data_IF_340322996598
#
_entry.id   IF_340322996598
#
_cell.length_a   1.000
_cell.length_b   1.000
_cell.length_c   1.000
_cell.angle_alpha   90.00
_cell.angle_beta   90.00
_cell.angle_gamma   90.00
#
_symmetry.space_group_name_H-M   'P 1'
#
loop_
_entity.id
_entity.type
_entity.pdbx_description
1 polymer ?
#
# COMPACT_ATOMS: atom_id res chain seq x y z
N UNK A 1 10.72 4.55 1.04
CA UNK A 1 9.35 4.30 0.49
C UNK A 1 9.26 5.83 0.41
N UNK A 2 8.28 7.03 1.69
CA UNK A 2 8.41 7.78 1.20
C UNK A 2 9.65 8.66 0.93
N UNK A 3 9.74 9.85 0.02
CA UNK A 3 11.26 10.49 -0.26
C UNK A 3 10.90 11.90 0.78
N UNK A 4 11.67 12.24 1.47
CA UNK A 4 12.25 13.53 1.97
C UNK A 4 12.63 14.89 0.59
N UNK A 5 12.19 15.93 1.29
CA UNK A 5 11.14 16.15 1.84
C UNK A 5 9.34 15.86 0.93
N UNK A 6 8.72 15.49 1.83
CA UNK A 6 7.56 15.03 1.37
C UNK A 6 6.43 15.92 2.41
N UNK A 7 5.06 15.70 1.84
CA UNK A 7 4.02 16.30 2.18
C UNK A 7 2.80 14.90 2.09
N UNK A 8 1.66 14.74 3.33
CA UNK A 8 1.60 13.90 3.39
C UNK A 8 0.28 14.13 4.41
N UNK A 9 -0.88 13.83 4.33
CA UNK A 9 -2.26 13.92 5.05
C UNK A 9 -2.84 12.36 5.53
N UNK A 10 -2.86 12.74 6.81
CA UNK A 10 -3.78 11.48 7.34
C UNK A 10 -5.02 11.49 7.81
N UNK A 11 -6.16 10.59 6.99
CA UNK A 11 -7.44 10.92 7.28
C UNK A 11 -8.05 9.78 7.65
N UNK A 12 -9.25 10.19 8.79
CA UNK A 12 -10.45 9.21 9.15
C UNK A 12 -11.41 9.89 10.38
N UNK A 13 -12.28 9.03 10.75
CA UNK A 13 -13.08 9.34 11.62
C UNK A 13 -12.36 9.18 13.18
N UNK A 14 -12.92 9.97 14.27
CA UNK A 14 -12.27 9.79 15.77
C UNK A 14 -12.68 8.36 15.74
N UNK A 15 -11.53 7.71 16.73
CA UNK A 15 -11.28 6.31 16.74
C UNK A 15 -10.77 5.37 15.49
N UNK A 16 -10.83 6.07 14.19
CA UNK A 16 -10.39 5.34 13.18
C UNK A 16 -8.34 4.42 13.23
N UNK A 17 -8.02 5.07 14.32
CA UNK A 17 -6.52 5.02 14.30
C UNK A 17 -5.50 5.63 14.29
N UNK A 18 -5.54 6.69 13.78
CA UNK A 18 -4.54 8.16 12.78
C UNK A 18 -3.40 8.05 14.22
N UNK A 19 -3.69 8.02 14.89
CA UNK A 19 -2.23 8.15 15.94
C UNK A 19 -2.15 7.20 16.25
N UNK A 20 -1.89 6.43 16.41
CA UNK A 20 -1.63 5.30 16.30
C UNK A 20 -0.81 4.53 15.01
N UNK A 21 -1.22 4.96 13.85
CA UNK A 21 -0.80 5.14 12.69
C UNK A 21 0.52 5.85 12.36
N UNK A 22 0.48 7.32 13.04
CA UNK A 22 1.21 8.16 13.11
C UNK A 22 2.39 7.45 13.71
N UNK A 23 1.89 7.00 15.31
CA UNK A 23 3.19 6.54 16.41
C UNK A 23 4.17 5.43 15.60
N UNK A 24 3.08 4.40 15.15
CA UNK A 24 3.77 3.93 13.85
C UNK A 24 5.06 4.17 13.28
N UNK A 25 4.33 4.96 12.03
CA UNK A 25 5.32 5.76 11.25
C UNK A 25 6.52 6.30 11.73
N UNK A 26 6.65 7.18 13.03
CA UNK A 26 7.42 7.47 14.18
C UNK A 26 8.85 6.47 14.18
N UNK A 27 8.28 5.25 14.74
CA UNK A 27 9.02 4.16 15.13
C UNK A 27 9.15 3.26 14.03
N UNK A 28 8.82 3.43 12.56
CA UNK A 28 9.47 3.10 11.37
C UNK A 28 10.29 3.88 10.84
N UNK A 29 10.78 5.13 10.95
CA UNK A 29 10.50 6.61 9.99
C UNK A 29 11.49 6.45 9.17
N UNK A 30 13.58 5.46 9.94
CA UNK A 30 14.95 5.25 9.61
C UNK A 30 14.02 4.14 8.05
N UNK A 31 13.24 3.51 8.27
CA UNK A 31 12.90 2.44 7.44
C UNK A 31 11.96 2.87 6.25
N UNK A 32 11.15 3.79 6.38
CA UNK A 32 10.01 3.93 5.50
C UNK A 32 10.25 5.31 4.95
N UNK A 33 11.34 6.15 5.28
CA UNK A 33 11.86 7.64 4.38
C UNK A 33 12.91 7.11 3.90
N UNK A 34 13.11 7.09 3.09
CA UNK A 34 14.55 7.23 1.54
C UNK A 34 14.97 8.46 2.02
N UNK A 35 15.96 8.28 1.57
CA UNK A 35 17.26 9.44 2.18
C UNK A 35 17.83 9.52 2.75
N UNK A 36 18.83 10.66 3.48
CA UNK A 36 19.31 10.89 4.68
C UNK A 36 17.85 10.82 6.23
N UNK A 37 19.12 10.13 7.30
CA UNK A 37 17.79 10.11 8.53
C UNK A 37 17.30 11.58 8.53
N UNK A 38 16.10 11.56 9.03
CA UNK A 38 15.72 12.78 9.23
C UNK A 38 16.32 12.71 11.37
N UNK A 39 16.52 14.10 11.46
CA UNK A 39 17.57 14.64 12.65
C UNK A 39 16.16 15.38 13.52
N UNK A 40 15.01 16.07 13.16
CA UNK A 40 13.99 16.00 14.12
C UNK A 40 12.79 16.26 13.93
N UNK A 41 12.32 16.05 14.81
CA UNK A 41 10.82 16.30 14.95
C UNK A 41 9.98 17.13 15.72
N UNK A 42 9.13 18.43 14.92
CA UNK A 42 8.74 19.32 15.61
C UNK A 42 7.19 18.35 15.47
N UNK A 43 6.71 18.63 16.68
CA UNK A 43 5.13 17.59 16.71
C UNK A 43 4.36 18.50 17.42
N UNK A 44 3.20 19.50 16.80
CA UNK A 44 2.48 19.78 16.95
C UNK A 44 1.15 19.56 17.53
N UNK A 45 0.40 19.88 18.71
CA UNK A 45 -0.97 18.88 19.15
C UNK A 45 -2.08 20.20 19.54
N UNK A 46 -3.15 19.62 19.14
CA UNK A 46 -4.34 20.48 19.89
C UNK A 46 -4.75 19.97 21.43
N UNK A 47 -4.79 18.47 21.25
CA UNK A 47 -5.08 17.61 22.48
C UNK A 47 -4.13 17.29 22.65
N UNK A 48 -3.89 16.45 24.57
CA UNK A 48 -2.72 15.85 24.99
C UNK A 48 -3.62 14.59 24.67
N UNK A 49 -2.88 13.68 24.46
CA UNK A 49 -3.42 12.17 24.33
C UNK A 49 -2.10 11.46 25.39
N UNK A 50 -2.12 10.03 25.18
CA UNK A 50 -1.36 9.23 25.46
C UNK A 50 0.42 8.88 24.76
N UNK A 51 0.26 9.36 23.46
CA UNK A 51 1.17 9.23 22.37
C UNK A 51 2.02 10.68 22.70
N UNK A 52 1.10 11.75 22.73
CA UNK A 52 2.19 13.17 23.48
C UNK A 52 3.21 13.00 24.66
N UNK A 53 2.28 12.12 25.34
CA UNK A 53 2.61 11.93 27.10
C UNK A 53 3.88 11.09 27.06
N UNK A 54 3.59 9.91 25.83
CA UNK A 54 5.12 9.65 25.47
C UNK A 54 6.39 10.11 25.10
N UNK A 55 5.77 11.06 23.93
CA UNK A 55 7.19 11.77 23.62
C UNK A 55 7.17 12.91 24.45
N UNK A 56 6.46 13.47 25.51
CA UNK A 56 7.37 14.33 26.49
C UNK A 56 8.39 13.92 27.06
N UNK A 57 8.04 12.52 27.94
CA UNK A 57 9.01 11.98 28.76
C UNK A 57 10.22 11.70 27.79
N UNK A 58 9.95 11.46 26.58
CA UNK A 58 11.45 11.58 25.70
C UNK A 58 12.63 12.87 25.64
N UNK A 59 11.30 14.36 25.14
CA UNK A 59 12.00 15.31 25.29
C UNK A 59 12.31 15.65 26.27
N UNK A 60 12.32 15.72 27.55
CA UNK A 60 12.28 15.78 28.66
C UNK A 60 13.90 15.15 28.71
N UNK A 61 14.32 13.77 28.53
CA UNK A 61 15.20 13.49 28.85
C UNK A 61 16.68 13.73 27.45
N UNK A 62 15.92 14.38 26.66
CA UNK A 62 17.33 15.06 25.68
C UNK A 62 17.66 16.04 26.58
N UNK A 63 16.74 17.46 27.33
CA UNK A 63 17.24 18.04 27.81
C UNK A 63 17.99 18.37 29.16
N UNK A 64 18.35 17.06 29.99
CA UNK A 64 18.97 16.63 30.75
C UNK A 64 20.21 16.16 30.44
N UNK A 65 21.02 15.93 29.01
CA UNK A 65 21.85 15.66 28.96
C UNK A 65 22.83 16.24 27.73
N UNK A 66 22.75 17.37 28.39
CA UNK A 66 23.81 18.76 26.96
C UNK A 66 25.36 18.28 27.42
N UNK A 67 25.87 17.27 27.73
CA UNK A 67 27.52 16.93 27.91
C UNK A 67 27.77 15.71 27.54
N UNK A 68 27.00 14.26 26.61
CA UNK A 68 27.10 13.88 26.42
C UNK A 68 27.23 13.21 25.06
N UNK A 69 28.18 13.50 23.70
CA UNK A 69 28.63 12.75 23.26
C UNK A 69 27.09 11.86 22.52
N UNK A 70 26.50 12.64 21.45
CA UNK A 70 26.14 12.77 19.63
C UNK A 70 25.57 11.14 19.78
N UNK A 71 25.31 10.21 20.62
CA UNK A 71 25.30 8.82 20.54
C UNK A 71 23.80 8.02 20.93
N UNK A 72 23.66 8.84 22.41
CA UNK A 72 22.00 8.72 23.34
C UNK A 72 21.12 8.94 21.42
N UNK A 73 20.33 8.29 21.12
CA UNK A 73 19.51 8.08 19.68
C UNK A 73 18.68 8.39 20.39
N UNK A 74 17.75 9.11 20.49
CA UNK A 74 16.47 8.41 21.16
C UNK A 74 16.02 7.47 20.28
N UNK A 75 14.97 6.51 20.76
CA UNK A 75 14.39 5.82 20.42
C UNK A 75 13.67 5.68 18.65
N UNK A 76 13.99 7.00 18.34
CA UNK A 76 13.01 7.94 16.79
C UNK A 76 14.67 8.05 16.13
N UNK A 77 15.60 8.64 16.39
CA UNK A 77 17.16 8.67 15.89
C UNK A 77 16.49 10.17 15.45
N UNK A 78 16.09 11.43 16.19
CA UNK A 78 15.81 12.38 15.97
C UNK A 78 15.30 13.07 17.53
N UNK A 79 15.97 14.32 17.14
CA UNK A 79 15.52 15.12 18.38
C UNK A 79 14.30 15.87 18.33
N UNK A 80 13.60 15.22 19.56
CA UNK A 80 11.57 16.00 19.50
C UNK A 80 11.83 16.57 20.71
N UNK A 81 10.97 17.78 19.58
CA UNK A 81 10.10 18.83 20.18
C UNK A 81 8.51 18.80 20.02
N UNK A 82 7.96 19.09 21.00
CA UNK A 82 7.12 19.19 21.45
C UNK A 82 6.43 21.03 21.35
N UNK A 83 5.12 21.06 20.63
CA UNK A 83 4.25 22.38 20.59
C UNK A 83 2.91 21.89 20.71
N UNK A 84 2.58 22.69 22.04
CA UNK A 84 0.92 23.05 22.56
C UNK A 84 0.37 24.14 21.37
N UNK A 85 -0.68 23.55 20.36
CA UNK A 85 -1.22 24.54 19.70
C UNK A 85 -0.23 24.54 18.12
N UNK A 86 -0.89 25.67 17.57
CA UNK A 86 -0.47 25.61 15.70
C UNK A 86 0.71 26.60 15.91
N UNK A 87 1.95 26.11 15.29
CA UNK A 87 3.29 26.79 15.12
C UNK A 87 3.03 27.86 14.04
N UNK A 88 3.97 28.96 14.08
CA UNK A 88 4.05 30.07 12.71
C UNK A 88 5.08 29.31 12.15
N UNK A 89 5.37 30.09 10.86
CA UNK A 89 6.45 29.91 9.84
C UNK A 89 8.11 30.12 10.39
N UNK A 90 7.97 30.84 10.79
CA UNK A 90 9.80 31.07 11.95
C UNK A 90 9.77 29.62 12.78
N UNK A 91 9.13 29.20 13.59
CA UNK A 91 9.16 27.95 14.36
C UNK A 91 9.53 27.09 13.61
N UNK A 92 8.52 27.29 12.05
CA UNK A 92 9.58 25.39 11.47
C UNK A 92 10.84 25.82 11.02
N UNK A 93 11.06 27.17 10.04
CA UNK A 93 12.12 27.67 9.90
C UNK A 93 13.61 27.25 10.63
N UNK A 94 12.80 27.67 11.57
CA UNK A 94 14.12 27.53 13.09
C UNK A 94 14.58 26.02 12.88
N UNK A 95 13.72 25.47 13.08
CA UNK A 95 13.43 23.97 13.96
C UNK A 95 14.65 23.38 12.13
N UNK A 96 13.89 23.70 11.36
CA UNK A 96 14.53 23.08 9.94
C UNK A 96 16.04 23.75 9.84
N UNK A 97 16.20 24.67 9.91
CA UNK A 97 17.74 25.31 10.13
C UNK A 97 18.45 24.67 11.11
N UNK A 98 18.06 23.93 12.23
CA UNK A 98 18.69 23.51 13.61
C UNK A 98 19.21 21.88 12.69
N UNK A 99 18.20 21.86 12.26
CA UNK A 99 18.14 20.31 11.78
C UNK A 99 18.84 19.91 10.31
N UNK A 100 19.52 20.97 9.51
CA UNK A 100 20.04 21.42 8.64
C UNK A 100 18.92 20.63 7.37
N UNK A 101 17.51 21.10 7.27
CA UNK A 101 16.60 20.57 6.76
C UNK A 101 16.44 19.18 6.41
N UNK A 102 16.11 18.60 7.76
CA UNK A 102 16.19 17.42 7.86
C UNK A 102 14.60 17.19 9.27
N UNK A 103 13.93 18.09 8.85
CA UNK A 103 12.91 17.88 9.91
C UNK A 103 11.40 16.90 9.66
N UNK A 104 10.51 16.85 10.05
CA UNK A 104 9.09 15.90 9.96
C UNK A 104 8.56 17.09 10.84
N UNK A 105 7.85 17.57 10.28
CA UNK A 105 6.51 17.99 11.17
C UNK A 105 5.15 17.77 10.97
N UNK A 106 4.67 17.21 12.73
CA UNK A 106 3.79 16.41 12.99
C UNK A 106 2.40 17.77 13.33
N UNK A 107 1.27 17.53 12.83
CA UNK A 107 0.54 18.43 13.05
C UNK A 107 -1.16 17.30 13.46
N UNK A 108 -1.24 17.34 14.50
CA UNK A 108 -1.97 16.48 15.60
C UNK A 108 -3.36 17.46 15.79
N UNK A 109 -4.60 17.35 15.49
CA UNK A 109 -5.79 17.58 15.39
C UNK A 109 -5.81 19.18 15.89
N UNK A 110 -5.20 20.18 15.34
CA UNK A 110 -5.27 21.27 14.46
C UNK A 110 -5.69 21.85 13.79
N UNK A 111 -6.41 21.33 13.04
CA UNK A 111 -7.01 22.04 11.96
C UNK A 111 -7.74 22.96 12.51
N UNK A 112 -8.96 23.24 13.30
CA UNK A 112 -9.55 24.16 13.70
C UNK A 112 -8.36 25.60 14.22
N UNK A 113 -7.32 25.31 14.81
CA UNK A 113 -6.63 26.11 14.82
C UNK A 113 -5.68 26.90 14.08
N UNK A 114 -5.41 26.11 12.95
CA UNK A 114 -4.02 26.36 12.05
C UNK A 114 -4.78 27.43 10.87
N UNK A 115 -4.24 28.29 10.56
CA UNK A 115 -4.37 29.43 9.54
C UNK A 115 -4.24 28.87 8.20
N UNK A 116 -5.04 28.93 7.50
CA UNK A 116 -4.91 28.62 5.99
C UNK A 116 -3.61 29.07 5.36
N UNK A 117 -3.40 29.96 5.45
CA UNK A 117 -2.12 30.83 4.96
C UNK A 117 -0.90 30.20 5.31
N UNK A 118 -0.77 29.25 6.47
CA UNK A 118 0.22 28.52 6.89
C UNK A 118 0.42 27.09 6.18
N UNK A 119 -0.93 26.66 6.62
CA UNK A 119 -1.00 24.87 5.74
C UNK A 119 -0.82 25.42 4.34
N UNK A 120 -1.22 26.65 3.75
CA UNK A 120 -0.88 26.60 2.43
C UNK A 120 0.92 26.75 1.81
N UNK A 121 1.51 27.79 2.99
CA UNK A 121 2.94 27.23 2.92
C UNK A 121 3.54 26.44 2.95
N UNK A 122 3.39 25.87 3.70
CA UNK A 122 4.10 24.36 4.45
C UNK A 122 3.71 23.04 3.39
N UNK A 123 2.29 22.87 2.94
CA UNK A 123 2.33 22.38 1.66
C UNK A 123 2.65 22.30 0.19
N UNK A 124 3.42 23.83 -0.09
CA UNK A 124 3.63 24.26 -1.07
C UNK A 124 5.45 24.37 -1.03
N UNK A 125 5.36 25.79 -0.67
CA UNK A 125 7.15 26.06 -1.42
C UNK A 125 8.06 25.60 0.06
N UNK A 126 7.13 25.66 1.21
CA UNK A 126 7.76 25.26 2.82
C UNK A 126 8.40 23.94 2.91
N UNK A 127 8.08 22.93 2.50
CA UNK A 127 8.25 21.49 2.68
C UNK A 127 9.89 21.39 1.67
N UNK A 128 9.45 21.79 0.57
CA UNK A 128 10.88 21.70 -0.51
C UNK A 128 11.86 22.21 -0.01
N UNK A 129 11.54 23.85 0.40
CA UNK A 129 12.78 24.89 0.58
C UNK A 129 13.65 24.99 1.68
N UNK A 130 12.38 24.35 2.85
CA UNK A 130 13.08 24.49 4.37
C UNK A 130 13.66 22.79 4.45
N UNK A 131 13.51 21.95 3.66
CA UNK A 131 13.78 20.28 3.67
C UNK A 131 13.05 19.89 5.07
N UNK A 132 11.52 20.20 5.32
CA UNK A 132 10.31 19.63 6.05
C UNK A 132 9.64 18.47 5.40
N UNK A 133 9.40 17.68 6.12
CA UNK A 133 8.43 16.26 5.76
C UNK A 133 7.18 16.88 6.64
N UNK A 134 6.03 17.00 5.87
CA UNK A 134 5.24 17.65 6.48
C UNK A 134 3.65 15.93 6.87
N UNK A 135 3.47 16.15 7.99
CA UNK A 135 2.43 15.05 8.83
C UNK A 135 1.20 15.83 8.99
N UNK A 136 0.01 15.87 8.33
CA UNK A 136 -1.21 16.58 8.66
C UNK A 136 -2.50 15.49 9.05
N UNK A 137 -2.88 15.46 10.13
CA UNK A 137 -3.53 14.76 10.69
C UNK A 137 -5.24 14.93 11.04
N UNK A 138 -6.21 14.93 9.96
CA UNK A 138 -7.09 15.57 10.14
C UNK A 138 -8.16 14.44 10.15
N UNK A 139 -9.86 14.99 10.55
CA UNK A 139 -10.82 13.74 10.08
C UNK A 139 -11.68 13.95 9.21
N UNK A 140 -11.52 14.91 8.22
CA UNK A 140 -11.80 15.72 6.97
C UNK A 140 -10.91 16.01 5.55
N UNK A 141 -11.24 15.76 4.57
CA UNK A 141 -10.31 15.81 3.88
C UNK A 141 -10.92 16.84 2.82
N UNK A 142 -11.85 17.55 2.66
CA UNK A 142 -12.57 18.02 1.95
C UNK A 142 -13.29 19.27 2.56
N UNK A 143 -12.80 20.02 3.61
CA UNK A 143 -12.96 21.58 4.13
C UNK A 143 -12.35 22.26 3.28
N UNK A 144 -12.14 23.51 3.63
CA UNK A 144 -12.15 24.51 2.26
C UNK A 144 -10.77 25.22 2.74
N UNK A 145 -10.05 25.08 3.68
CA UNK A 145 -8.61 25.05 4.51
C UNK A 145 -7.89 24.08 3.79
N UNK A 146 -7.95 22.97 3.21
CA UNK A 146 -7.47 21.92 3.01
C UNK A 146 -7.24 22.01 1.58
N UNK A 147 -7.98 22.73 0.78
CA UNK A 147 -8.07 22.41 -1.06
C UNK A 147 -6.79 22.20 -0.90
N UNK A 148 -5.59 23.39 -1.05
CA UNK A 148 -4.48 23.52 -1.28
C UNK A 148 -2.76 22.35 -0.83
N UNK A 149 -3.59 22.33 0.39
CA UNK A 149 -3.03 21.06 1.24
C UNK A 149 -3.26 19.80 0.48
N UNK A 150 -4.45 19.25 0.47
CA UNK A 150 -4.77 18.14 -0.33
C UNK A 150 -4.30 18.09 -1.86
N UNK A 151 -3.81 19.09 -2.19
CA UNK A 151 -3.60 19.54 -4.14
C UNK A 151 -2.34 18.64 -3.78
N UNK A 152 -1.80 19.44 -3.47
CA UNK A 152 -0.40 19.08 -3.26
C UNK A 152 0.20 18.38 -1.99
N UNK A 153 -0.20 17.14 -1.45
CA UNK A 153 0.05 16.41 -0.86
C UNK A 153 0.97 15.55 -2.01
N UNK A 154 2.00 14.59 -0.99
CA UNK A 154 2.83 13.37 -1.78
C UNK A 154 2.13 12.05 -1.54
N UNK A 155 1.44 12.62 -0.21
CA UNK A 155 0.89 11.02 0.40
C UNK A 155 -0.35 11.30 0.87
N UNK A 156 -1.35 10.28 0.63
CA UNK A 156 -2.61 10.56 1.07
C UNK A 156 -2.93 9.09 2.25
N UNK A 157 -2.94 8.89 3.72
CA UNK A 157 -3.37 8.11 4.04
C UNK A 157 -4.59 8.18 4.79
N UNK A 158 -5.71 7.04 3.72
CA UNK A 158 -7.32 6.98 4.35
C UNK A 158 -7.21 5.82 5.47
N UNK A 159 -7.77 5.87 6.53
CA UNK A 159 -8.20 4.58 7.67
C UNK A 159 -9.53 4.86 7.08
N UNK A 160 -10.35 3.44 7.91
CA UNK A 160 -11.78 3.59 7.81
C UNK A 160 -12.32 4.18 8.35
N UNK A 161 -13.74 5.38 7.38
CA UNK A 161 -14.39 6.28 8.18
C UNK A 161 -15.58 5.97 7.81
N UNK A 162 -16.61 5.26 8.05
CA UNK A 162 -17.84 5.02 7.48
C UNK A 162 -18.50 6.35 6.53
N UNK A 163 -18.60 7.50 7.73
CA UNK A 163 -19.53 8.28 7.98
C UNK A 163 -18.62 9.52 6.19
N UNK A 164 -17.70 9.07 5.62
CA UNK A 164 -17.01 9.91 5.06
C UNK A 164 -17.08 8.83 3.60
N UNK A 165 -18.19 8.28 3.29
CA UNK A 165 -17.98 7.41 1.93
C UNK A 165 -18.06 8.47 0.93
N UNK A 166 -18.73 9.17 0.48
CA UNK A 166 -18.60 10.13 -0.22
C UNK A 166 -17.20 10.83 -0.45
N UNK A 167 -16.61 11.36 0.75
CA UNK A 167 -15.19 11.60 0.39
C UNK A 167 -14.48 11.30 -0.06
N UNK A 168 -14.35 9.49 0.28
CA UNK A 168 -13.64 9.43 -0.31
C UNK A 168 -13.83 8.66 -1.80
N UNK A 169 -15.23 8.35 -2.25
CA UNK A 169 -15.51 8.52 -3.52
C UNK A 169 -15.06 9.96 -4.42
N UNK A 170 -15.41 10.63 -3.51
CA UNK A 170 -14.89 12.19 -4.24
C UNK A 170 -13.09 12.29 -4.64
N UNK A 171 -12.43 12.10 -4.12
CA UNK A 171 -10.70 12.08 -4.07
C UNK A 171 -10.80 10.48 -4.71
N UNK A 172 -11.41 9.63 -5.07
CA UNK A 172 -11.23 8.70 -6.17
C UNK A 172 -11.26 9.06 -7.10
N UNK A 173 -12.55 9.76 -7.37
CA UNK A 173 -13.18 10.33 -8.66
C UNK A 173 -12.15 11.52 -9.28
N UNK A 174 -11.49 12.26 -8.19
CA UNK A 174 -10.53 13.28 -8.74
C UNK A 174 -9.06 12.32 -9.10
N UNK A 175 -8.63 11.28 -8.64
CA UNK A 175 -7.37 10.91 -8.95
C UNK A 175 -7.15 9.72 -9.42
N UNK A 176 -8.31 9.03 -9.81
CA UNK A 176 -8.97 7.47 -10.50
C UNK A 176 -10.07 7.85 -11.43
N UNK A 177 -9.78 8.69 -12.14
CA UNK A 177 -11.49 9.08 -13.29
C UNK A 177 -11.54 8.08 -14.13
N UNK A 178 -13.14 7.56 -14.65
CA UNK A 178 -13.56 6.67 -15.67
C UNK A 178 -13.14 5.14 -14.83
N UNK A 179 -13.26 4.05 -15.80
CA UNK A 179 -13.30 3.05 -14.70
C UNK A 179 -11.97 2.19 -13.45
N UNK A 180 -11.40 3.20 -13.57
CA UNK A 180 -10.42 2.90 -12.58
C UNK A 180 -10.49 3.45 -11.13
N UNK A 181 -11.72 4.37 -10.97
CA UNK A 181 -12.63 4.64 -9.59
C UNK A 181 -13.21 3.51 -9.14
N UNK A 182 -13.62 2.59 -9.68
CA UNK A 182 -14.09 1.09 -9.20
C UNK A 182 -12.89 0.35 -8.70
N UNK A 183 -12.06 0.10 -8.76
CA UNK A 183 -10.64 -0.34 -8.60
C UNK A 183 -10.14 0.23 -7.21
N UNK A 184 -10.02 1.63 -7.06
CA UNK A 184 -9.91 2.52 -6.08
C UNK A 184 -10.51 2.25 -4.56
N UNK A 185 -11.79 2.50 -5.25
CA UNK A 185 -13.07 1.75 -3.98
C UNK A 185 -13.29 0.65 -3.61
N UNK A 186 -12.46 -0.40 -4.55
CA UNK A 186 -12.03 -1.97 -4.13
C UNK A 186 -11.24 -2.24 -3.11
N UNK A 187 -10.07 -1.69 -3.25
CA UNK A 187 -8.81 -1.05 -2.84
C UNK A 187 -9.14 -0.71 -1.28
N UNK A 188 -9.64 0.53 -1.32
CA UNK A 188 -10.01 1.06 0.01
C UNK A 188 -10.85 0.52 1.18
N UNK A 189 -11.97 -0.63 0.28
CA UNK A 189 -13.09 -1.48 1.19
C UNK A 189 -11.91 -2.40 1.68
N UNK A 190 -11.65 -3.21 0.96
CA UNK A 190 -10.16 -4.24 0.69
C UNK A 190 -9.19 -3.69 1.97
N UNK A 191 -8.77 -2.73 1.84
CA UNK A 191 -7.47 -2.53 2.76
C UNK A 191 -8.01 -1.68 3.99
N UNK A 192 -9.14 -1.58 4.56
CA UNK A 192 -10.25 -1.12 5.56
C UNK A 192 -10.78 -1.93 6.60
N UNK A 193 -11.11 -3.43 5.80
CA UNK A 193 -12.11 -4.30 6.07
C UNK A 193 -11.62 -4.53 7.33
N UNK A 194 -10.62 -4.84 7.54
CA UNK A 194 -10.37 -4.90 9.27
C UNK A 194 -10.13 -3.94 10.28
N UNK A 195 -9.93 -3.66 11.69
CA UNK A 195 -10.01 -2.76 12.96
C UNK A 195 -8.62 -2.16 12.15
N UNK A 196 -8.40 -0.42 12.23
CA UNK A 196 -7.04 -0.14 12.28
C UNK A 196 -6.45 -0.06 10.68
N UNK A 197 -7.49 -0.58 10.08
CA UNK A 197 -6.93 -1.00 8.14
C UNK A 197 -6.64 0.52 7.57
N UNK A 198 -6.00 0.88 6.58
CA UNK A 198 -6.22 2.03 6.03
C UNK A 198 -5.06 1.72 4.20
N UNK A 199 -5.48 2.62 3.65
CA UNK A 199 -5.00 2.50 1.93
C UNK A 199 -3.81 3.98 1.91
N UNK A 200 -2.86 3.76 1.85
CA UNK A 200 -1.74 4.83 1.47
C UNK A 200 -1.90 4.72 0.34
N UNK A 201 -2.31 5.97 -0.39
CA UNK A 201 -2.43 6.79 -2.02
C UNK A 201 -1.04 7.85 -2.15
N UNK A 202 -0.04 6.90 -3.03
CA UNK A 202 1.00 7.52 -3.33
C UNK A 202 0.68 8.41 -4.77
N UNK A 203 1.21 9.51 -4.25
CA UNK A 203 0.55 10.89 -5.47
C UNK A 203 1.92 11.52 -6.06
N UNK A 204 3.46 10.72 -5.32
CA UNK A 204 4.31 11.77 -5.82
C UNK A 204 4.96 11.28 -7.15
N UNK A 205 5.20 12.34 -8.05
CA UNK A 205 5.10 12.53 -9.58
C UNK A 205 5.92 11.31 -9.83
N UNK A 206 7.28 10.85 -9.37
CA UNK A 206 8.31 9.48 -9.92
C UNK A 206 7.50 8.35 -9.67
N UNK A 207 5.87 8.45 -9.09
CA UNK A 207 5.48 6.94 -8.61
C UNK A 207 4.46 6.20 -9.72
N UNK A 208 4.77 4.99 -10.86
CA UNK A 208 4.71 4.49 -11.38
C UNK A 208 2.18 4.29 -11.03
N UNK A 209 1.91 4.80 -11.73
CA UNK A 209 0.49 4.90 -11.79
C UNK A 209 -0.12 3.10 -11.22
N UNK A 210 0.02 2.05 -11.68
CA UNK A 210 -0.09 0.88 -11.00
C UNK A 210 0.14 0.60 -9.18
N UNK A 211 1.32 1.62 -8.87
CA UNK A 211 2.15 1.49 -7.69
C UNK A 211 1.27 2.06 -6.77
N UNK A 212 0.21 3.13 -6.73
CA UNK A 212 -0.16 4.47 -6.00
C UNK A 212 -0.72 3.82 -5.54
N UNK A 213 -1.55 2.29 -4.84
CA UNK A 213 -2.19 2.31 -3.78
C UNK A 213 -1.63 1.02 -3.15
N UNK A 214 -1.93 1.59 -1.41
CA UNK A 214 -0.24 0.69 -0.91
C UNK A 214 -1.24 0.42 0.61
N UNK A 215 -0.92 -0.68 1.09
CA UNK A 215 -1.21 -0.85 2.70
C UNK A 215 -0.72 -1.98 3.17
N UNK A 216 -0.12 -2.03 4.45
CA UNK A 216 0.47 -2.49 5.17
C UNK A 216 1.94 -2.72 4.91
N UNK A 217 2.52 -1.26 5.08
CA UNK A 217 3.89 -1.23 4.92
C UNK A 217 4.66 -0.75 5.39
N UNK A 218 4.21 -1.11 6.98
CA UNK A 218 5.08 -1.63 8.21
C UNK A 218 5.51 -2.68 8.24
N UNK A 219 6.68 -3.00 8.64
CA UNK A 219 7.33 -4.19 8.78
C UNK A 219 6.79 -5.47 9.96
N UNK A 220 6.28 -4.89 10.83
CA UNK A 220 5.56 -5.56 11.69
C UNK A 220 3.70 -6.42 11.40
N UNK A 221 3.52 -5.61 10.27
CA UNK A 221 2.59 -5.63 9.55
C UNK A 221 2.96 -6.81 8.27
N UNK A 222 3.55 -7.38 8.30
CA UNK A 222 4.40 -7.94 7.19
C UNK A 222 4.67 -9.48 7.90
N UNK A 223 3.88 -9.68 9.33
CA UNK A 223 4.46 -10.37 10.14
C UNK A 223 2.83 -11.04 10.42
N UNK A 224 2.21 -12.19 9.37
CA UNK A 224 0.75 -12.87 10.01
C UNK A 224 0.99 -12.84 11.67
N UNK A 225 0.00 -12.79 12.38
CA UNK A 225 -0.23 -12.84 13.64
C UNK A 225 -0.62 -14.81 13.43
N UNK A 226 -0.17 -15.80 14.05
CA UNK A 226 -0.34 -17.16 14.16
C UNK A 226 -1.90 -17.25 14.65
N UNK A 227 -2.76 -17.70 14.22
CA UNK A 227 -4.06 -17.82 15.06
C UNK A 227 -4.72 -17.50 16.24
N UNK A 228 -5.54 -16.87 16.20
CA UNK A 228 -6.85 -16.44 16.94
C UNK A 228 -7.79 -17.34 16.33
N UNK A 229 -8.18 -18.48 16.72
CA UNK A 229 -9.43 -19.02 16.59
C UNK A 229 -10.78 -18.18 16.62
N UNK A 230 -11.49 -17.84 15.55
CA UNK A 230 -13.02 -17.47 15.54
C UNK A 230 -13.70 -18.37 16.19
N UNK A 231 -14.66 -17.72 16.75
CA UNK A 231 -15.73 -19.11 17.37
C UNK A 231 -16.72 -19.63 16.31
N UNK A 232 -17.14 -20.62 16.09
CA UNK A 232 -18.28 -20.89 15.13
C UNK A 232 -19.64 -20.18 15.84
N UNK A 233 -20.46 -19.78 14.80
CA UNK A 233 -21.97 -19.66 14.62
C UNK A 233 -22.42 -18.82 13.26
N UNK A 234 -23.09 -18.80 12.78
CA UNK A 234 -24.40 -19.57 12.15
C UNK A 234 -24.88 -19.49 11.27
N UNK A 235 -24.86 -20.56 10.44
CA UNK A 235 -25.34 -20.85 9.31
C UNK A 235 -27.22 -19.56 8.84
N UNK A 236 -27.18 -19.06 7.49
CA UNK A 236 -28.23 -18.99 7.21
C UNK A 236 -28.17 -18.62 5.69
N UNK A 237 -29.04 -18.80 5.07
CA UNK A 237 -29.80 -18.92 3.70
C UNK A 237 -29.50 -18.36 2.65
N UNK A 238 -28.99 -19.29 1.68
CA UNK A 238 -29.04 -19.02 0.24
C UNK A 238 -29.87 -18.63 -0.44
N UNK A 239 -30.45 -17.58 -0.95
CA UNK A 239 -31.01 -17.48 -2.35
C UNK A 239 -30.95 -16.71 -3.51
N UNK A 240 -30.79 -17.35 -4.65
CA UNK A 240 -30.30 -17.04 -6.13
C UNK A 240 -30.61 -15.46 -6.71
N UNK A 241 -29.63 -14.79 -7.14
CA UNK A 241 -30.11 -14.20 -8.80
C UNK A 241 -28.53 -14.18 -9.59
N UNK A 242 -28.67 -15.35 -10.51
CA UNK A 242 -28.19 -15.32 -11.98
C UNK A 242 -28.86 -14.48 -12.59
N UNK A 243 -28.07 -14.15 -13.81
CA UNK A 243 -28.51 -13.74 -14.64
C UNK A 243 -29.05 -12.16 -14.97
N UNK A 244 -27.88 -11.35 -15.17
CA UNK A 244 -27.95 -10.53 -16.04
C UNK A 244 -27.22 -9.90 -16.78
N UNK A 245 -26.35 -10.54 -17.11
CA UNK A 245 -24.76 -9.81 -18.29
C UNK A 245 -24.84 -9.12 -19.37
N UNK A 246 -24.94 -7.70 -19.53
CA UNK A 246 -25.34 -7.02 -20.69
C UNK A 246 -23.92 -7.50 -21.61
N UNK A 247 -24.05 -7.99 -22.72
CA UNK A 247 -22.88 -8.49 -23.69
C UNK A 247 -21.78 -7.07 -23.86
N UNK A 248 -21.85 -6.31 -23.43
CA UNK A 248 -20.80 -4.73 -23.58
C UNK A 248 -19.77 -4.90 -23.09
N UNK A 249 -19.04 -5.70 -22.23
CA UNK A 249 -17.41 -5.90 -21.78
C UNK A 249 -16.80 -6.53 -22.38
N UNK A 250 -16.60 -5.93 -23.79
CA UNK A 250 -15.56 -6.36 -24.29
C UNK A 250 -14.37 -5.28 -24.18
N UNK A 251 -13.63 -6.25 -23.38
CA UNK A 251 -12.09 -6.18 -23.51
C UNK A 251 -11.31 -5.11 -23.48
N UNK A 252 -11.14 -4.56 -21.83
CA UNK A 252 -9.66 -3.58 -21.21
C UNK A 252 -8.73 -4.82 -21.40
N UNK A 253 -7.59 -4.88 -22.22
CA UNK A 253 -6.46 -6.17 -22.04
C UNK A 253 -5.56 -5.34 -20.60
N UNK A 254 -5.19 -7.16 -20.13
CA UNK A 254 -5.10 -7.29 -18.97
C UNK A 254 -3.68 -6.46 -18.87
N UNK A 255 -3.72 -5.43 -17.92
CA UNK A 255 -2.20 -4.90 -17.59
C UNK A 255 -1.39 -5.84 -17.07
N UNK A 256 -0.23 -6.73 -17.11
CA UNK A 256 0.64 -7.07 -16.53
C UNK A 256 1.93 -6.30 -16.27
N UNK A 257 2.51 -6.39 -15.34
CA UNK A 257 3.79 -5.44 -15.11
C UNK A 257 5.04 -6.06 -16.42
N UNK A 258 5.99 -5.03 -16.28
CA UNK A 258 6.71 -5.07 -17.04
C UNK A 258 7.71 -6.08 -16.28
N UNK A 259 7.43 -6.59 -15.26
CA UNK A 259 8.11 -7.41 -14.84
C UNK A 259 7.83 -9.27 -15.16
N UNK A 260 6.68 -9.28 -15.45
CA UNK A 260 5.47 -10.09 -16.02
C UNK A 260 6.36 -10.47 -17.51
N UNK A 261 6.08 -9.46 -18.29
CA UNK A 261 6.53 -9.45 -19.71
C UNK A 261 8.23 -10.07 -19.70
N UNK A 262 8.95 -9.16 -18.61
CA UNK A 262 10.71 -9.62 -19.00
C UNK A 262 10.61 -11.36 -18.45
N UNK A 263 10.00 -11.95 -17.61
CA UNK A 263 9.99 -13.39 -17.39
C UNK A 263 8.79 -14.20 -18.12
N UNK A 264 8.18 -14.00 -19.77
CA UNK A 264 7.83 -14.34 -20.46
C UNK A 264 8.55 -16.13 -20.44
N UNK A 265 9.83 -16.43 -20.82
CA UNK A 265 10.53 -17.47 -20.64
C UNK A 265 10.22 -18.30 -19.44
N UNK A 266 10.11 -17.67 -18.38
CA UNK A 266 9.93 -18.43 -17.07
C UNK A 266 8.64 -19.25 -16.88
N UNK A 267 7.41 -18.79 -17.27
CA UNK A 267 5.92 -18.86 -17.92
C UNK A 267 5.68 -20.00 -18.56
N UNK A 268 6.94 -19.72 -19.62
CA UNK A 268 6.84 -20.90 -20.65
C UNK A 268 6.84 -22.52 -20.07
N UNK A 269 8.16 -22.16 -19.44
CA UNK A 269 9.24 -23.38 -18.85
C UNK A 269 8.06 -24.11 -17.60
N UNK A 270 7.17 -22.83 -17.03
CA UNK A 270 5.85 -23.92 -16.11
C UNK A 270 5.13 -24.29 -16.73
N UNK A 271 4.82 -23.74 -17.69
CA UNK A 271 3.25 -24.29 -18.90
C UNK A 271 4.26 -25.95 -19.37
N UNK A 272 5.00 -25.79 -19.33
CA UNK A 272 5.82 -26.91 -20.68
C UNK A 272 6.01 -28.34 -19.70
N UNK A 273 6.32 -27.92 -18.38
CA UNK A 273 6.65 -28.92 -17.48
C UNK A 273 5.49 -30.05 -16.99
N UNK A 274 6.10 -31.31 -17.31
CA UNK A 274 5.47 -32.33 -17.05
C UNK A 274 5.25 -33.26 -16.13
N UNK A 275 6.74 -32.87 -15.28
CA UNK A 275 6.81 -33.73 -14.19
C UNK A 275 7.27 -32.63 -13.05
N UNK A 276 6.83 -33.62 -12.11
CA UNK A 276 6.68 -32.62 -10.47
C UNK A 276 8.40 -32.68 -9.81
N UNK A 277 8.75 -32.87 -10.04
CA UNK A 277 10.47 -33.11 -9.97
C UNK A 277 11.28 -31.64 -10.55
N UNK A 278 10.56 -31.49 -11.81
CA UNK A 278 11.43 -30.56 -12.97
C UNK A 278 10.76 -29.02 -12.20
N UNK A 279 9.33 -29.67 -11.76
CA UNK A 279 8.70 -28.31 -11.06
C UNK A 279 8.91 -27.70 -9.70
N UNK A 280 9.24 -28.64 -9.06
CA UNK A 280 9.75 -28.33 -7.85
C UNK A 280 11.33 -27.46 -8.05
N UNK A 281 11.73 -28.29 -8.65
CA UNK A 281 13.30 -27.70 -9.44
C UNK A 281 12.99 -26.20 -9.96
N UNK A 282 12.26 -25.91 -10.36
CA UNK A 282 12.18 -25.12 -11.11
C UNK A 282 11.61 -23.31 -10.23
N UNK A 283 10.76 -24.16 -9.26
CA UNK A 283 10.00 -23.14 -8.30
C UNK A 283 11.36 -22.85 -7.07
N UNK A 284 11.85 -23.59 -6.76
CA UNK A 284 13.21 -23.58 -5.69
C UNK A 284 14.21 -22.61 -6.05
N UNK A 285 14.61 -22.98 -7.71
CA UNK A 285 15.13 -21.81 -8.21
C UNK A 285 15.14 -21.01 -8.78
N UNK A 286 13.30 -19.85 -9.09
CA UNK A 286 13.07 -19.26 -9.01
C UNK A 286 13.68 -18.09 -8.24
N UNK A 287 14.19 -17.20 -9.50
CA UNK A 287 14.49 -15.86 -8.43
C UNK A 287 13.19 -14.71 -8.31
N UNK A 288 13.73 -14.19 -7.04
CA UNK A 288 12.53 -13.27 -6.25
C UNK A 288 11.62 -12.60 -7.32
N UNK A 289 11.91 -11.97 -8.46
CA UNK A 289 10.96 -11.15 -9.68
C UNK A 289 10.43 -12.16 -10.41
N UNK A 290 10.94 -13.66 -10.18
CA UNK A 290 9.74 -14.90 -11.07
C UNK A 290 8.75 -14.72 -9.85
N UNK A 291 8.78 -15.35 -8.68
CA UNK A 291 8.15 -15.71 -7.24
C UNK A 291 6.91 -14.39 -7.45
N UNK A 292 7.46 -13.11 -7.21
CA UNK A 292 6.55 -11.99 -7.49
C UNK A 292 5.80 -11.60 -8.50
N UNK A 293 6.02 -12.96 -9.63
CA UNK A 293 4.83 -12.07 -11.17
C UNK A 293 3.87 -13.38 -10.89
N UNK A 294 4.42 -14.69 -10.01
CA UNK A 294 3.21 -15.61 -9.85
C UNK A 294 2.37 -15.20 -8.78
N UNK A 295 2.59 -14.26 -7.75
CA UNK A 295 1.56 -13.56 -6.71
C UNK A 295 0.50 -12.55 -7.78
N UNK A 296 1.72 -11.89 -8.82
CA UNK A 296 0.40 -10.88 -9.09
C UNK A 296 -0.08 -11.25 -10.64
N UNK A 297 0.42 -12.40 -11.48
CA UNK A 297 -0.45 -13.11 -11.84
C UNK A 297 -1.66 -13.81 -10.76
N UNK A 298 -1.58 -14.69 -9.67
CA UNK A 298 -2.85 -15.24 -9.27
C UNK A 298 -3.66 -13.86 -8.76
N UNK A 299 -3.33 -12.32 -8.46
CA UNK A 299 -3.78 -10.93 -7.97
C UNK A 299 -4.72 -10.91 -9.35
N UNK A 300 -4.28 -11.18 -10.62
CA UNK A 300 -5.01 -10.14 -11.99
C UNK A 300 -5.83 -11.62 -12.31
N UNK A 301 -6.17 -12.75 -12.02
CA UNK A 301 -7.24 -13.55 -12.02
C UNK A 301 -8.41 -13.55 -11.20
N UNK A 302 -8.01 -12.83 -9.87
CA UNK A 302 -8.54 -13.00 -8.87
C UNK A 302 -9.60 -11.49 -9.33
N UNK A 303 -9.10 -10.54 -9.59
CA UNK A 303 -9.90 -9.70 -10.30
C UNK A 303 -10.01 -9.61 -11.53
N UNK A 304 -10.37 -10.32 -11.84
CA UNK A 304 -11.03 -10.81 -13.77
C UNK A 304 -10.25 -10.19 -14.52
N UNK A 305 -9.05 -9.36 -13.99
CA UNK A 305 -8.65 -8.74 -15.36
C UNK A 305 -7.56 -9.95 -16.67
N UNK A 306 -7.80 -10.51 -16.31
CA UNK A 306 -7.13 -11.77 -17.60
C UNK A 306 -8.19 -12.56 -18.13
N UNK A 307 -8.38 -12.32 -19.24
CA UNK A 307 -9.70 -13.31 -19.86
C UNK A 307 -9.43 -15.00 -19.73
N UNK A 308 -10.48 -15.19 -18.70
CA UNK A 308 -9.73 -16.74 -18.86
C UNK A 308 -10.94 -17.60 -19.35
N UNK A 309 -10.57 -18.77 -20.08
CA UNK A 309 -11.01 -19.33 -20.94
C UNK A 309 -11.95 -20.39 -20.18
N UNK A 310 -13.23 -20.59 -20.61
CA UNK A 310 -14.12 -21.61 -19.67
C UNK A 310 -13.79 -22.94 -19.46
N UNK A 311 -12.38 -23.60 -20.28
CA UNK A 311 -11.92 -24.77 -19.73
C UNK A 311 -10.85 -24.60 -18.25
N UNK A 312 -10.32 -23.38 -18.11
CA UNK A 312 -9.35 -22.98 -17.20
C UNK A 312 -9.98 -22.74 -15.88
N UNK A 313 -11.16 -22.27 -15.99
CA UNK A 313 -12.39 -21.63 -15.09
C UNK A 313 -12.53 -22.54 -13.87
N UNK A 314 -13.22 -23.80 -14.31
CA UNK A 314 -13.45 -25.33 -13.85
C UNK A 314 -12.19 -25.08 -12.76
N UNK A 315 -10.96 -25.47 -13.43
CA UNK A 315 -10.13 -25.87 -12.57
C UNK A 315 -9.19 -24.63 -11.89
N UNK A 316 -8.98 -23.89 -11.97
CA UNK A 316 -9.29 -22.35 -11.21
C UNK A 316 -10.04 -22.34 -10.00
N UNK A 317 -11.55 -22.53 -10.51
CA UNK A 317 -12.57 -22.50 -9.06
C UNK A 317 -12.02 -23.75 -8.26
N UNK A 318 -11.68 -25.17 -8.29
CA UNK A 318 -11.47 -25.85 -7.63
C UNK A 318 -10.29 -25.53 -6.60
N UNK A 319 -9.01 -24.16 -7.07
CA UNK A 319 -7.75 -23.82 -6.43
C UNK A 319 -8.29 -22.41 -5.72
N UNK A 320 -9.22 -22.52 -5.38
CA UNK A 320 -9.53 -20.73 -5.58
C UNK A 320 -8.77 -20.40 -4.21
N UNK A 321 -9.32 -21.18 -3.36
CA UNK A 321 -8.53 -21.26 -1.89
C UNK A 321 -6.77 -20.55 -2.10
N UNK A 322 -6.32 -22.21 -2.81
CA UNK A 322 -4.86 -21.69 -3.14
C UNK A 322 -4.84 -20.59 -3.69
N UNK A 323 -5.22 -20.15 -4.32
CA UNK A 323 -5.17 -18.91 -5.84
C UNK A 323 -5.00 -17.50 -4.34
N UNK A 324 -5.87 -17.37 -3.59
CA UNK A 324 -6.53 -16.67 -2.94
C UNK A 324 -5.11 -16.22 -1.96
N UNK A 325 -4.65 -17.56 -1.69
CA UNK A 325 -3.78 -17.36 -0.43
C UNK A 325 -2.24 -16.64 -0.88
N UNK A 326 -2.15 -17.72 -2.44
CA UNK A 326 -0.80 -17.02 -3.15
C UNK A 326 -0.89 -15.31 -3.60
N UNK A 327 -1.60 -15.29 -3.77
CA UNK A 327 -2.00 -13.54 -4.16
C UNK A 327 -1.84 -12.57 -2.92
N UNK A 328 -1.99 -12.98 -1.50
CA UNK A 328 -1.79 -12.17 -0.09
C UNK A 328 -0.66 -12.42 0.20
N UNK A 329 0.77 -13.69 -0.27
CA UNK A 329 2.07 -13.79 0.18
C UNK A 329 2.54 -12.41 -0.45
N UNK A 330 3.78 -11.86 0.09
CA UNK A 330 5.08 -11.10 -0.23
C UNK A 330 5.65 -11.04 0.51
N UNK A 331 6.64 -12.37 0.37
CA UNK A 331 7.49 -13.31 1.50
C UNK A 331 8.02 -13.91 0.00
N UNK A 332 9.29 -14.28 -0.32
CA UNK A 332 10.07 -15.06 -1.25
C UNK A 332 9.83 -16.64 -0.80
N UNK A 333 10.15 -16.79 0.22
CA UNK A 333 9.97 -17.61 1.40
C UNK A 333 8.25 -18.01 1.35
N UNK A 334 7.23 -17.33 1.86
CA UNK A 334 6.12 -17.81 1.80
C UNK A 334 5.66 -18.12 0.71
N UNK A 335 5.90 -17.33 -0.34
CA UNK A 335 5.32 -18.26 -1.78
C UNK A 335 6.40 -19.05 -2.15
N UNK A 336 7.52 -19.65 -2.10
CA UNK A 336 8.06 -21.17 -2.17
C UNK A 336 7.21 -22.28 -1.23
N UNK A 337 7.00 -21.65 -0.08
CA UNK A 337 6.61 -22.62 0.93
C UNK A 337 5.60 -23.24 0.44
N UNK A 338 4.60 -22.15 0.16
CA UNK A 338 3.36 -22.46 -0.30
C UNK A 338 3.08 -23.05 -1.35
N UNK A 339 4.04 -22.80 -2.22
CA UNK A 339 3.99 -23.52 -4.05
C UNK A 339 4.69 -24.63 -3.52
N UNK A 340 5.46 -25.24 -3.03
CA UNK A 340 6.09 -26.62 -2.61
C UNK A 340 5.47 -27.60 -2.10
N UNK A 341 4.23 -26.86 -1.41
CA UNK A 341 3.81 -27.32 -0.18
C UNK A 341 2.96 -28.88 -0.71
N UNK A 342 2.83 -29.85 -0.19
CA UNK A 342 2.09 -30.93 -0.64
C UNK A 342 0.75 -30.55 -0.26
N UNK A 343 -0.17 -30.84 -1.19
CA UNK A 343 -1.99 -30.32 -1.30
C UNK A 343 -2.43 -31.66 -0.60
N UNK A 344 -3.22 -31.17 0.36
CA UNK A 344 -4.48 -32.09 1.27
C UNK A 344 -4.52 -33.30 0.49
N UNK A 345 -4.94 -34.16 1.34
CA UNK A 345 -5.42 -36.03 0.49
C UNK A 345 -6.54 -35.54 0.30
N UNK A 346 -7.08 -34.66 0.37
CA UNK A 346 -8.71 -34.96 -0.44
C UNK A 346 -8.73 -33.26 -1.77
N UNK A 347 -7.44 -33.14 -2.25
CA UNK A 347 -6.82 -32.49 -3.48
C UNK A 347 -6.26 -33.24 -4.31
N UNK A 348 -6.44 -34.49 -3.75
CA UNK A 348 -5.30 -35.44 -5.13
C UNK A 348 -6.41 -36.55 -5.63
N UNK A 349 -5.93 -35.20 -7.11
CA UNK A 349 -6.94 -35.97 -8.03
C UNK A 349 -5.80 -36.93 -8.55
N UNK A 350 -5.86 -38.53 -9.01
CA UNK A 350 -4.41 -39.41 -9.25
C UNK A 350 -3.52 -39.15 -10.29
N UNK A 351 -3.42 -37.79 -11.03
CA UNK A 351 -2.48 -37.52 -11.21
C UNK A 351 -1.34 -36.49 -10.53
N UNK A 352 0.08 -36.41 -10.34
CA UNK A 352 0.27 -36.07 -9.47
C UNK A 352 0.70 -34.62 -9.46
N UNK A 353 -0.39 -33.38 -9.69
CA UNK A 353 0.18 -31.89 -9.91
C UNK A 353 -0.46 -31.61 -8.62
N UNK A 354 0.93 -30.36 -7.80
CA UNK A 354 -0.23 -29.08 -7.51
C UNK A 354 -0.70 -28.32 -8.23
N UNK A 355 -1.92 -28.44 -9.33
CA UNK A 355 -1.81 -27.55 -10.58
C UNK A 355 -1.86 -26.09 -10.94
N UNK A 356 -1.85 -25.50 -9.54
CA UNK A 356 -1.94 -24.15 -9.91
C UNK A 356 -1.09 -23.42 -10.41
N UNK A 357 0.08 -23.45 -10.61
CA UNK A 357 0.98 -22.22 -11.17
C UNK A 357 1.25 -22.86 -12.75
N UNK A 358 0.76 -24.31 -12.99
CA UNK A 358 0.43 -24.72 -14.41
C UNK A 358 -0.55 -24.07 -15.14
N UNK A 359 -1.96 -24.15 -13.95
CA UNK A 359 -3.12 -23.37 -14.71
C UNK A 359 -2.94 -21.63 -14.67
N UNK A 360 -2.19 -21.37 -13.81
CA UNK A 360 -1.67 -19.49 -14.08
C UNK A 360 -0.90 -19.49 -15.11
N UNK A 361 0.13 -20.40 -15.33
CA UNK A 361 0.87 -20.03 -16.71
C UNK A 361 -0.09 -20.62 -18.03
N UNK A 362 -1.00 -21.54 -18.36
CA UNK A 362 -1.71 -21.71 -19.05
C UNK A 362 -2.68 -20.65 -19.28
N UNK A 363 -2.96 -20.04 -18.27
CA UNK A 363 -4.22 -18.60 -18.46
C UNK A 363 -3.56 -17.36 -18.84
N UNK A 364 -1.97 -17.39 -18.46
CA UNK A 364 -1.29 -16.21 -18.47
C UNK A 364 -0.59 -16.05 -19.52
N UNK A 365 -0.22 -16.75 -20.15
CA UNK A 365 1.08 -16.94 -21.10
C UNK A 365 0.27 -16.92 -22.80
N UNK A 366 -0.94 -17.45 -23.30
CA UNK A 366 -1.80 -16.90 -24.07
C UNK A 366 -2.06 -15.46 -24.10
N UNK A 367 -2.54 -14.85 -22.81
CA UNK A 367 -2.87 -13.71 -22.48
C UNK A 367 -1.78 -12.51 -23.05
N UNK A 368 -0.42 -13.10 -22.68
CA UNK A 368 1.07 -12.79 -22.69
C UNK A 368 1.11 -12.53 -24.13
N UNK A 369 1.54 -13.53 -25.12
CA UNK A 369 1.33 -13.42 -26.43
C UNK A 369 0.00 -12.82 -27.24
N UNK A 370 -1.31 -12.61 -27.23
CA UNK A 370 -1.66 -12.19 -27.71
C UNK A 370 -1.70 -10.97 -27.78
N UNK A 371 -1.00 -10.26 -26.43
CA UNK A 371 -0.39 -8.56 -26.66
C UNK A 371 0.92 -8.43 -27.41
N UNK A 372 2.02 -9.21 -27.31
CA UNK A 372 3.11 -9.21 -27.90
C UNK A 372 2.74 -9.08 -29.69
N UNK A 373 2.04 -9.87 -29.96
CA UNK A 373 1.16 -9.66 -31.55
C UNK A 373 0.50 -8.48 -31.97
N UNK A 374 -0.78 -8.42 -31.04
CA UNK A 374 -0.90 -7.06 -30.97
C UNK A 374 -0.13 -5.39 -30.85
N UNK A 375 0.94 -5.66 -30.21
CA UNK A 375 2.23 -4.82 -29.76
C UNK A 375 3.24 -4.48 -31.50
N UNK A 376 3.30 -6.12 -32.44
CA UNK A 376 3.80 -5.25 -33.68
C UNK A 376 2.94 -5.28 -34.64
N UNK A 377 1.47 -5.01 -34.47
CA UNK A 377 0.37 -4.28 -35.55
C UNK A 377 0.24 -2.95 -35.25
N UNK A 378 1.35 -1.86 -34.54
CA UNK A 378 0.98 -0.60 -34.97
C UNK A 378 1.94 -0.50 -35.84
N UNK A 379 1.61 0.02 -36.84
CA UNK A 379 2.42 0.72 -37.85
C UNK A 379 3.38 1.97 -37.38
N UNK A 380 4.73 2.03 -37.14
CA UNK A 380 5.28 2.93 -36.91
C UNK A 380 4.81 4.10 -38.02
N UNK A 381 3.91 5.08 -37.32
CA UNK A 381 3.49 6.30 -37.88
C UNK A 381 4.92 7.24 -37.59
N UNK A 382 5.72 7.47 -38.15
CA UNK A 382 6.59 8.57 -38.65
C UNK A 382 5.91 9.37 -39.31
N UNK A 383 5.82 10.69 -38.87
CA UNK A 383 6.24 11.91 -39.05
C UNK A 383 6.21 12.98 -38.36
#
# INVERSE_FOLDING_TARGET
MFKHPFTMCIAGCTGSGKSEWTHRFLRHMDQLVSGAPLKGLLYCYGEVNEHVLRLQRMESNNNNNEYESASSSSRYGAVVRLCHGAPDEGDVEREALATGGRLLLVLDDLLLGLRSAFLDTVFTRGSHNWGVSVLLITQHLFTRELRIARNNCHYVVLMRNPAGALQVRNLGTQLFPGGALRHFLEAYEDATAEPFGYLLIDMHPTTEQPLRLKTHIYPDELCVPSKQQRPKGKKQATTRLASTLSPAAKTLPPVFSEHIKRHTGFFQQLRACRSQNRYRALIANANSEQLLCLVECALNILRSRVPIPGRHLHQLKRQAASVRQLSKLRSRRGVRQHLLRKPPVSQQSGRGLPALVGVLASVIVPALLQRALDNKQQPATET
#
